data_IF_087757408611
#
_entry.id   IF_087757408611
#
_cell.length_a   1.000
_cell.length_b   1.000
_cell.length_c   1.000
_cell.angle_alpha   90.00
_cell.angle_beta   90.00
_cell.angle_gamma   90.00
#
_symmetry.space_group_name_H-M   'P 1'
#
loop_
_entity.id
_entity.type
_entity.pdbx_description
1 polymer ?
#
# COMPACT_ATOMS: atom_id res chain seq x y z
N UNK A 1 -8.41 14.37 -30.03
CA UNK A 1 -9.38 13.94 -28.74
C UNK A 1 -9.71 15.13 -27.95
N UNK A 2 -10.92 15.35 -27.91
CA UNK A 2 -11.64 16.57 -27.18
C UNK A 2 -11.86 16.14 -25.77
N UNK A 3 -11.49 16.66 -25.22
CA UNK A 3 -11.38 16.69 -23.48
C UNK A 3 -13.14 17.50 -23.32
N UNK A 4 -13.70 17.28 -21.77
CA UNK A 4 -14.87 17.73 -22.11
C UNK A 4 -14.69 18.90 -21.26
N UNK A 5 -15.43 20.18 -21.53
CA UNK A 5 -15.37 22.08 -21.39
C UNK A 5 -14.98 22.05 -19.91
N UNK A 6 -15.62 21.04 -18.81
CA UNK A 6 -15.30 21.00 -17.69
C UNK A 6 -13.64 20.97 -17.45
N UNK A 7 -13.22 20.41 -18.14
CA UNK A 7 -11.36 19.93 -17.65
C UNK A 7 -10.72 21.03 -18.53
N UNK A 8 -11.18 21.81 -19.04
CA UNK A 8 -10.07 22.35 -20.07
C UNK A 8 -9.36 23.86 -19.06
N UNK A 9 -9.95 24.12 -18.03
CA UNK A 9 -9.26 24.99 -17.01
C UNK A 9 -8.90 24.41 -15.71
N UNK A 10 -8.47 23.09 -15.91
CA UNK A 10 -7.73 22.14 -14.57
C UNK A 10 -6.80 22.79 -14.51
N UNK A 11 -6.24 22.73 -13.68
CA UNK A 11 -4.35 23.06 -13.59
C UNK A 11 -3.99 21.88 -12.92
N UNK A 12 -2.62 21.72 -13.09
CA UNK A 12 -1.72 20.80 -12.10
C UNK A 12 -1.75 20.69 -10.88
N UNK A 13 -1.97 20.07 -10.13
CA UNK A 13 -1.65 20.45 -8.63
C UNK A 13 -0.55 20.79 -8.41
N UNK A 14 -0.14 21.46 -7.51
CA UNK A 14 1.31 22.67 -7.08
C UNK A 14 2.16 21.57 -6.20
N UNK A 15 1.60 20.25 -5.42
CA UNK A 15 2.29 19.50 -4.99
C UNK A 15 3.44 18.78 -6.28
N UNK A 16 2.72 18.29 -7.48
CA UNK A 16 3.66 17.48 -8.56
C UNK A 16 4.39 18.27 -8.87
N UNK A 17 4.66 19.59 -8.97
CA UNK A 17 5.91 20.26 -8.69
C UNK A 17 6.65 20.58 -7.76
N UNK A 18 6.53 20.27 -6.57
CA UNK A 18 7.46 19.98 -5.69
C UNK A 18 7.83 18.60 -5.64
N UNK A 19 7.89 17.46 -6.20
CA UNK A 19 8.03 16.49 -6.34
C UNK A 19 8.69 16.48 -7.14
N UNK A 20 8.59 17.00 -8.47
CA UNK A 20 9.30 17.43 -9.87
C UNK A 20 10.86 18.06 -9.43
N UNK A 21 10.51 18.81 -8.43
CA UNK A 21 11.82 19.70 -7.56
C UNK A 21 12.58 18.82 -7.23
N UNK A 22 11.99 18.15 -6.32
CA UNK A 22 12.73 17.16 -5.54
C UNK A 22 13.39 15.59 -5.86
N UNK A 23 12.63 15.28 -7.39
CA UNK A 23 13.28 14.11 -7.40
C UNK A 23 14.66 15.08 -9.13
N UNK A 24 14.60 16.00 -9.33
CA UNK A 24 15.48 16.90 -10.14
C UNK A 24 16.92 17.32 -9.42
N UNK A 25 17.09 17.10 -8.15
CA UNK A 25 18.15 17.56 -7.35
C UNK A 25 18.57 16.43 -6.02
N UNK A 26 19.47 15.75 -6.23
CA UNK A 26 20.06 14.91 -5.06
C UNK A 26 20.39 15.52 -3.86
N UNK A 27 20.21 17.10 -3.96
CA UNK A 27 20.41 17.68 -2.88
C UNK A 27 19.02 17.69 -1.39
N UNK A 28 18.42 17.78 -2.40
CA UNK A 28 16.83 18.43 -1.67
C UNK A 28 16.62 17.26 -0.65
N UNK A 29 16.21 17.04 0.22
CA UNK A 29 15.37 16.43 1.12
C UNK A 29 14.49 16.38 1.17
N UNK A 30 13.79 15.71 0.21
CA UNK A 30 12.25 15.91 0.53
C UNK A 30 11.42 15.18 1.49
N UNK A 31 10.68 15.90 2.21
CA UNK A 31 9.51 15.58 2.92
C UNK A 31 7.96 15.62 2.30
N UNK A 32 7.81 15.33 1.52
CA UNK A 32 7.06 15.66 0.48
C UNK A 32 5.79 14.15 0.76
N UNK A 33 6.52 13.06 0.41
CA UNK A 33 5.57 11.92 0.54
C UNK A 33 6.26 11.13 2.18
N UNK A 34 5.02 10.74 2.82
CA UNK A 34 5.30 10.12 3.95
C UNK A 34 5.42 8.41 3.64
N UNK A 35 6.49 8.05 3.49
CA UNK A 35 7.20 6.83 3.64
C UNK A 35 8.53 6.44 4.14
N UNK A 36 8.54 5.10 4.32
CA UNK A 36 9.85 4.62 5.23
C UNK A 36 10.76 4.70 3.76
N UNK A 37 12.14 5.29 4.15
CA UNK A 37 13.28 5.36 3.73
C UNK A 37 14.38 3.90 3.66
N UNK A 38 13.49 3.29 3.99
CA UNK A 38 13.94 1.96 3.92
C UNK A 38 12.98 0.65 3.18
N UNK A 39 13.99 0.02 2.34
CA UNK A 39 12.87 -1.08 1.53
C UNK A 39 12.18 -2.42 2.24
N UNK A 40 11.18 -2.82 1.46
CA UNK A 40 10.35 -3.80 2.28
C UNK A 40 11.66 -4.95 2.73
N UNK A 41 11.14 -5.27 3.57
CA UNK A 41 12.36 -6.58 4.04
C UNK A 41 12.25 -7.87 2.83
N UNK A 42 13.24 -8.17 2.61
CA UNK A 42 13.63 -9.45 1.27
C UNK A 42 12.30 -10.30 1.48
N UNK A 43 12.54 -10.83 3.25
CA UNK A 43 11.24 -12.24 3.29
C UNK A 43 10.10 -11.82 2.52
N UNK A 44 9.72 -10.63 2.69
CA UNK A 44 8.49 -10.28 2.46
C UNK A 44 8.40 -10.15 1.05
N UNK A 45 9.24 -9.85 -0.08
CA UNK A 45 9.44 -9.64 -1.23
C UNK A 45 9.25 -10.97 -1.94
N UNK A 46 9.95 -12.09 -0.98
CA UNK A 46 10.21 -13.40 -1.73
C UNK A 46 8.86 -14.42 -1.72
N UNK A 47 8.37 -13.54 -0.58
CA UNK A 47 6.52 -14.61 -0.68
C UNK A 47 5.58 -13.91 -1.56
N UNK A 48 5.68 -12.80 -1.19
CA UNK A 48 4.82 -11.91 -2.30
C UNK A 48 5.42 -12.83 -4.29
N UNK A 49 6.23 -12.95 -4.30
CA UNK A 49 7.02 -13.70 -5.54
C UNK A 49 6.18 -15.23 -5.46
N UNK A 50 6.64 -15.56 -4.26
CA UNK A 50 6.17 -16.90 -4.26
C UNK A 50 4.87 -17.30 -4.65
N UNK A 51 3.99 -16.79 -3.71
CA UNK A 51 2.55 -16.34 -3.46
C UNK A 51 2.08 -16.15 -5.13
N UNK A 52 2.29 -15.44 -6.44
CA UNK A 52 2.03 -14.77 -7.06
C UNK A 52 2.72 -16.15 -8.10
N UNK A 53 3.37 -16.86 -8.06
CA UNK A 53 4.07 -18.10 -9.04
C UNK A 53 2.76 -19.40 -8.34
N UNK A 54 2.53 -19.32 -7.16
CA UNK A 54 1.95 -20.24 -6.93
C UNK A 54 0.19 -20.01 -7.29
N UNK A 55 0.08 -18.95 -7.90
CA UNK A 55 -1.27 -18.86 -8.78
C UNK A 55 -2.01 -17.97 -7.80
N UNK A 56 -1.31 -17.22 -6.76
CA UNK A 56 -2.33 -16.34 -5.86
C UNK A 56 -2.62 -14.93 -6.63
N UNK A 57 -3.59 -14.73 -8.32
CA UNK A 57 -3.25 -13.75 -9.45
C UNK A 57 -4.75 -13.07 -9.44
N UNK A 58 -5.36 -13.85 -8.78
CA UNK A 58 -7.36 -14.01 -8.63
C UNK A 58 -7.76 -13.29 -7.56
N UNK A 59 -9.11 -13.02 -7.44
CA UNK A 59 -9.88 -12.24 -6.60
C UNK A 59 -9.82 -13.34 -5.36
N UNK A 60 -9.66 -12.71 -4.62
CA UNK A 60 -9.60 -13.35 -3.09
C UNK A 60 -11.21 -13.26 -2.43
N UNK A 61 -11.34 -14.12 -1.40
CA UNK A 61 -12.84 -13.79 -0.74
C UNK A 61 -12.65 -12.17 -0.24
N UNK A 62 -13.81 -11.61 -0.33
CA UNK A 62 -13.85 -10.10 0.10
C UNK A 62 -13.41 -9.80 1.38
N UNK A 63 -13.30 -10.33 2.31
CA UNK A 63 -13.39 -10.29 4.23
C UNK A 63 -11.65 -10.33 3.84
N UNK A 64 -11.21 -10.91 2.54
CA UNK A 64 -9.95 -11.10 2.52
C UNK A 64 -9.63 -12.67 2.85
N UNK A 65 -8.13 -13.39 2.91
CA UNK A 65 -8.04 -14.78 2.82
C UNK A 65 -8.07 -15.23 4.56
N UNK A 66 -8.61 -16.15 4.95
CA UNK A 66 -8.66 -16.40 6.15
C UNK A 66 -7.45 -16.68 7.52
N UNK A 67 -6.69 -17.14 6.57
CA UNK A 67 -5.28 -17.32 7.29
C UNK A 67 -4.42 -15.62 7.44
N UNK A 68 -4.60 -14.62 6.47
CA UNK A 68 -4.28 -13.47 6.62
C UNK A 68 -4.77 -12.84 7.90
N UNK A 69 -6.41 -13.01 8.25
CA UNK A 69 -6.98 -12.71 9.30
C UNK A 69 -6.45 -12.80 10.36
N UNK A 70 -6.27 -14.45 10.42
CA UNK A 70 -5.83 -15.06 11.75
C UNK A 70 -4.96 -14.71 12.40
N UNK A 71 -3.56 -14.10 10.80
CA UNK A 71 -1.84 -13.84 11.31
C UNK A 71 -2.54 -12.14 12.15
N UNK A 72 -3.46 -11.70 11.85
CA UNK A 72 -3.46 -10.08 12.24
C UNK A 72 -4.30 -10.19 13.59
N UNK A 73 -5.09 -11.32 13.88
CA UNK A 73 -5.63 -11.61 15.15
C UNK A 73 -4.69 -12.05 15.94
N UNK A 74 -3.45 -12.98 15.72
CA UNK A 74 -2.34 -12.98 16.61
C UNK A 74 -1.68 -12.25 16.54
N UNK A 75 -0.85 -11.44 15.50
CA UNK A 75 0.11 -9.75 15.75
C UNK A 75 -0.50 -9.43 16.83
N UNK A 76 -1.84 -8.64 16.90
CA UNK A 76 -2.58 -8.50 18.22
C UNK A 76 -2.66 -8.36 19.53
N UNK A 77 -3.02 -9.74 19.14
CA UNK A 77 -2.76 -10.48 20.83
C UNK A 77 -1.29 -10.62 21.45
N UNK A 78 -0.46 -10.92 20.31
CA UNK A 78 0.86 -10.91 20.91
C UNK A 78 1.85 -9.52 20.90
N UNK A 79 1.39 -8.55 20.57
CA UNK A 79 1.82 -7.29 20.16
C UNK A 79 1.31 -6.06 21.37
N UNK A 80 -0.01 -6.18 21.25
CA UNK A 80 -1.12 -5.31 22.56
C UNK A 80 -1.96 -5.79 23.32
N UNK A 81 -2.29 -7.44 23.54
CA UNK A 81 -3.38 -8.27 24.54
C UNK A 81 -4.22 -7.99 24.11
N UNK A 82 -4.69 -7.83 22.67
CA UNK A 82 -5.89 -7.41 22.04
C UNK A 82 -6.59 -8.36 21.35
N UNK A 83 -7.51 -9.19 22.27
CA UNK A 83 -8.24 -10.37 21.60
C UNK A 83 -9.27 -10.22 20.56
N UNK A 84 -9.02 -11.16 19.78
CA UNK A 84 -10.31 -11.06 18.57
C UNK A 84 -9.83 -12.03 17.68
N UNK A 85 -11.19 -12.51 17.08
CA UNK A 85 -11.51 -13.74 16.27
C UNK A 85 -11.57 -13.03 14.66
N UNK A 86 -11.36 -14.16 13.71
CA UNK A 86 -11.13 -13.67 12.05
C UNK A 86 -12.21 -13.05 11.63
N UNK A 87 -13.60 -13.44 12.02
CA UNK A 87 -14.56 -12.56 11.55
C UNK A 87 -14.74 -10.89 11.84
N UNK A 88 -13.97 -10.69 12.96
CA UNK A 88 -13.86 -9.24 13.37
C UNK A 88 -13.00 -8.63 12.12
N UNK A 89 -12.23 -9.21 11.82
CA UNK A 89 -11.02 -8.60 10.70
C UNK A 89 -11.51 -8.61 9.33
N UNK A 90 -11.33 -7.59 8.56
CA UNK A 90 -11.15 -7.15 7.18
C UNK A 90 -10.27 -6.96 6.52
N UNK A 91 -9.72 -7.69 5.71
CA UNK A 91 -8.47 -7.03 4.58
C UNK A 91 -9.09 -6.28 3.17
N UNK A 92 -8.55 -5.10 3.09
CA UNK A 92 -8.83 -3.94 2.71
C UNK A 92 -7.75 -3.86 1.49
N UNK A 93 -7.79 -3.54 0.24
CA UNK A 93 -6.99 -3.16 -0.58
C UNK A 93 -6.90 -1.37 -0.61
#
# INVERSE_FOLDING_TARGET
MNFAERYAGLKPSGMLKIFQAADADPDIISLGVGEPDFDTEPDIIDEAARAAKAGYTHYGPIQGFEDVRRAVCSYWDRRYGLKSVPEEVQIMA
#
